data_IF_534493579557
#
_entry.id   IF_534493579557
#
_cell.length_a   1.000
_cell.length_b   1.000
_cell.length_c   1.000
_cell.angle_alpha   90.00
_cell.angle_beta   90.00
_cell.angle_gamma   90.00
#
_symmetry.space_group_name_H-M   'P 1'
#
loop_
_entity.id
_entity.type
_entity.pdbx_description
1 polymer ?
#
# COMPACT_ATOMS: atom_id res chain seq x y z
N UNK A 1 -15.66 8.43 -8.33
CA UNK A 1 -13.89 7.97 -8.32
C UNK A 1 -13.77 8.20 -10.04
N UNK A 2 -14.32 9.07 -10.86
CA UNK A 2 -14.06 9.67 -11.88
C UNK A 2 -13.45 11.37 -11.03
N UNK A 3 -14.26 11.47 -10.21
CA UNK A 3 -13.56 13.35 -9.80
C UNK A 3 -12.12 12.52 -9.06
N UNK A 4 -11.95 11.36 -8.45
CA UNK A 4 -10.85 11.44 -7.05
C UNK A 4 -9.68 10.99 -8.15
N UNK A 5 -10.01 10.07 -9.62
CA UNK A 5 -8.71 9.22 -10.43
C UNK A 5 -7.88 10.75 -10.84
N UNK A 6 -8.08 11.87 -11.38
CA UNK A 6 -7.01 12.78 -12.15
C UNK A 6 -6.53 13.67 -11.19
N UNK A 7 -6.97 13.54 -9.87
CA UNK A 7 -6.20 14.77 -8.88
C UNK A 7 -4.89 13.37 -8.38
N UNK A 8 -5.57 12.07 -8.40
CA UNK A 8 -4.22 11.00 -7.71
C UNK A 8 -3.32 10.84 -8.88
N UNK A 9 -3.69 10.75 -9.87
CA UNK A 9 -2.97 10.87 -11.32
C UNK A 9 -1.85 11.90 -11.08
N UNK A 10 -2.24 13.31 -10.93
CA UNK A 10 -1.67 14.26 -10.87
C UNK A 10 -0.42 14.14 -9.70
N UNK A 11 -0.84 13.27 -8.45
CA UNK A 11 0.17 12.98 -7.52
C UNK A 11 -0.05 13.66 -6.28
N UNK A 12 -1.38 14.14 -6.13
CA UNK A 12 -2.29 14.48 -4.84
C UNK A 12 -2.52 13.85 -3.76
N UNK A 13 -2.65 14.03 -2.56
CA UNK A 13 -3.24 13.16 -1.64
C UNK A 13 -4.74 13.41 -2.01
N UNK A 14 -5.55 12.48 -1.48
CA UNK A 14 -7.10 11.92 -1.86
C UNK A 14 -7.74 11.38 -1.00
N UNK A 15 -8.86 11.74 -0.30
CA UNK A 15 -9.77 11.44 0.87
C UNK A 15 -10.79 10.95 0.00
N UNK A 16 -11.35 9.49 -0.58
CA UNK A 16 -12.58 9.21 -0.97
C UNK A 16 -13.66 8.67 0.43
N UNK A 17 -14.82 8.77 0.05
CA UNK A 17 -15.82 8.44 0.72
C UNK A 17 -16.33 7.48 -0.56
N UNK A 18 -16.38 6.15 -0.31
CA UNK A 18 -17.41 5.17 -0.95
C UNK A 18 -17.11 3.85 -0.46
N UNK A 19 -18.61 3.36 -0.90
CA UNK A 19 -18.66 1.92 -0.09
C UNK A 19 -17.95 0.55 -0.58
N UNK A 20 -18.11 -0.16 -0.19
CA UNK A 20 -17.34 -1.65 -1.04
C UNK A 20 -17.58 -1.79 -2.55
N UNK A 21 -16.96 -1.64 -3.49
CA UNK A 21 -16.54 -1.64 -5.08
C UNK A 21 -15.34 -1.39 -5.35
N UNK A 22 -15.90 -2.46 -6.85
CA UNK A 22 -14.70 -2.86 -8.05
C UNK A 22 -14.35 -1.57 -8.12
N UNK A 23 -14.64 -0.58 -8.31
CA UNK A 23 -14.23 1.26 -9.09
C UNK A 23 -13.20 2.10 -8.32
N UNK A 24 -13.68 1.68 -6.50
CA UNK A 24 -12.58 2.27 -5.76
C UNK A 24 -11.20 1.76 -5.88
N UNK A 25 -11.50 0.09 -5.93
CA UNK A 25 -9.96 -0.64 -5.88
C UNK A 25 -9.10 -0.27 -7.39
N UNK A 26 -10.11 0.14 -8.70
CA UNK A 26 -9.21 -0.03 -9.74
C UNK A 26 -8.36 1.63 -9.78
N UNK A 27 -9.14 2.39 -8.77
CA UNK A 27 -8.64 4.12 -8.68
C UNK A 27 -7.45 3.99 -8.12
N UNK A 28 -7.38 3.46 -6.74
CA UNK A 28 -6.10 3.60 -6.21
C UNK A 28 -5.01 2.54 -7.32
N UNK A 29 -5.14 1.20 -7.74
CA UNK A 29 -4.64 0.46 -8.26
C UNK A 29 -3.73 1.19 -9.15
N UNK A 30 -4.73 2.16 -10.22
CA UNK A 30 -4.41 2.72 -11.42
C UNK A 30 -3.29 3.81 -10.77
N UNK A 31 -3.31 4.84 -9.67
CA UNK A 31 -2.77 5.97 -9.06
C UNK A 31 -1.85 4.89 -9.06
N UNK A 32 -1.42 3.71 -8.53
CA UNK A 32 0.02 3.41 -8.19
C UNK A 32 0.83 3.01 -9.34
N UNK A 33 0.22 2.27 -10.23
CA UNK A 33 0.75 1.72 -11.23
C UNK A 33 1.73 3.22 -12.38
N UNK A 34 0.54 3.89 -12.57
CA UNK A 34 0.94 4.93 -13.34
C UNK A 34 2.08 5.18 -12.63
N UNK A 35 1.88 5.96 -11.23
CA UNK A 35 3.21 6.46 -10.79
C UNK A 35 4.51 5.85 -10.85
N UNK A 36 4.51 4.41 -10.49
CA UNK A 36 5.82 3.82 -10.83
C UNK A 36 6.28 3.15 -12.17
N UNK A 37 5.07 3.88 -12.80
CA UNK A 37 5.95 3.08 -14.37
C UNK A 37 6.49 4.53 -14.78
N UNK A 38 5.76 5.51 -14.82
CA UNK A 38 6.46 7.18 -15.09
C UNK A 38 7.09 7.35 -14.37
N UNK A 39 7.68 6.94 -13.04
CA UNK A 39 8.87 7.38 -12.04
C UNK A 39 9.83 6.51 -12.06
N UNK A 40 10.43 5.78 -12.91
CA UNK A 40 11.14 4.53 -12.24
C UNK A 40 12.24 5.11 -11.60
N UNK A 41 13.11 3.85 -10.78
CA UNK A 41 13.75 4.09 -10.02
C UNK A 41 15.10 4.32 -11.10
N UNK A 42 16.25 5.35 -10.58
CA UNK A 42 17.13 5.99 -11.28
C UNK A 42 18.49 5.39 -10.13
N UNK A 43 19.30 5.03 -10.34
CA UNK A 43 20.39 4.39 -9.30
C UNK A 43 21.19 5.38 -9.39
N UNK A 44 21.50 6.39 -10.55
CA UNK A 44 21.97 7.48 -10.19
C UNK A 44 22.36 8.42 -9.61
N UNK A 45 20.29 8.90 -9.48
CA UNK A 45 19.96 10.06 -8.63
C UNK A 45 18.68 9.51 -7.29
N UNK A 46 18.42 8.26 -7.36
CA UNK A 46 18.02 7.88 -6.11
C UNK A 46 18.90 6.89 -5.25
N UNK A 47 19.79 6.65 -5.54
CA UNK A 47 20.50 5.90 -5.35
C UNK A 47 20.02 3.84 -5.37
N UNK A 48 21.24 2.69 -4.60
CA UNK A 48 20.95 1.43 -4.69
C UNK A 48 19.12 1.22 -4.12
N UNK A 49 18.55 0.16 -4.90
CA UNK A 49 17.63 -0.41 -4.48
C UNK A 49 18.69 -1.86 -3.62
N UNK A 50 17.28 -1.65 -2.07
CA UNK A 50 17.31 -2.78 -1.21
C UNK A 50 16.18 -3.74 -1.18
N UNK A 51 16.82 -4.97 -1.15
CA UNK A 51 15.64 -6.08 -0.63
C UNK A 51 14.90 -5.77 0.44
N UNK A 52 13.45 -5.60 0.37
CA UNK A 52 12.66 -5.65 1.78
C UNK A 52 11.93 -4.25 1.66
N UNK A 53 12.41 -3.13 0.63
CA UNK A 53 12.29 -1.68 0.23
C UNK A 53 10.96 -2.01 -0.35
N UNK A 54 10.15 -0.87 -0.36
CA UNK A 54 8.76 -1.35 -1.05
C UNK A 54 8.33 0.68 -1.72
N UNK A 55 7.69 0.75 -2.66
CA UNK A 55 7.38 1.96 -3.07
C UNK A 55 6.19 1.77 -3.46
N UNK A 56 5.17 1.40 -2.96
CA UNK A 56 3.52 1.43 -2.44
C UNK A 56 3.35 0.35 -1.63
N UNK A 57 2.56 1.02 -0.76
CA UNK A 57 2.36 -0.25 0.20
C UNK A 57 0.25 0.16 0.41
N UNK A 58 -0.33 -0.95 0.42
CA UNK A 58 -1.98 -0.75 0.71
C UNK A 58 -2.22 -1.78 1.65
N UNK A 59 -2.84 -1.33 2.62
CA UNK A 59 -3.14 -1.68 3.76
C UNK A 59 -4.65 -1.72 3.46
N UNK A 60 -4.77 -3.34 4.38
CA UNK A 60 -6.74 -3.40 4.35
C UNK A 60 -6.26 -4.24 5.28
N UNK A 61 -8.13 -3.95 5.65
CA UNK A 61 -8.69 -4.53 7.98
C UNK A 61 -8.59 -5.91 7.39
N UNK A 62 -8.60 -6.63 6.44
CA UNK A 62 -9.05 -7.99 6.46
C UNK A 62 -8.39 -8.94 5.39
N UNK A 63 -8.41 -10.51 5.68
CA UNK A 63 -7.63 -10.99 5.06
C UNK A 63 -8.40 -11.03 2.99
N UNK A 64 -9.30 -11.16 3.42
CA UNK A 64 -10.00 -11.54 2.26
C UNK A 64 -9.98 -9.97 1.61
N UNK A 65 -10.14 -8.68 1.89
CA UNK A 65 -10.12 -7.45 1.11
C UNK A 65 -8.46 -7.32 0.27
N UNK A 66 -7.60 -7.66 1.19
CA UNK A 66 -5.98 -8.11 0.78
C UNK A 66 -5.84 -8.96 -0.36
N UNK A 67 -6.36 -9.94 -0.08
CA UNK A 67 -6.27 -10.58 -1.24
C UNK A 67 -7.17 -10.20 -2.34
N UNK A 68 -8.19 -10.05 -1.58
CA UNK A 68 -9.00 -9.13 -3.40
C UNK A 68 -7.96 -7.91 -4.07
N UNK A 69 -7.85 -7.17 -3.45
CA UNK A 69 -7.01 -6.02 -3.55
C UNK A 69 -5.61 -6.89 -4.78
N UNK A 70 -5.08 -7.86 -4.21
CA UNK A 70 -3.44 -8.61 -4.58
C UNK A 70 -4.00 -9.27 -6.01
N UNK A 71 -5.11 -10.09 -5.90
CA UNK A 71 -5.28 -10.68 -7.69
C UNK A 71 -5.83 -9.58 -8.06
N UNK A 72 -6.43 -8.34 -8.17
CA UNK A 72 -6.98 -6.84 -9.09
C UNK A 72 -5.71 -6.86 -9.37
N UNK A 73 -4.29 -6.40 -8.44
CA UNK A 73 -3.13 -5.69 -8.67
C UNK A 73 -2.05 -6.74 -10.14
N UNK A 74 -2.46 -7.68 -9.84
CA UNK A 74 -1.71 -9.09 -10.43
C UNK A 74 -2.13 -8.87 -12.05
N UNK A 75 -3.43 -8.49 -11.82
CA UNK A 75 -4.15 -8.37 -13.14
C UNK A 75 -4.08 -7.29 -13.87
N UNK A 76 -3.37 -5.86 -13.54
CA UNK A 76 -3.34 -4.96 -13.86
C UNK A 76 -1.75 -4.89 -14.34
N UNK A 77 -0.55 -5.53 -13.06
CA UNK A 77 0.10 -6.04 -13.56
C UNK A 77 1.18 -6.66 -14.32
N UNK A 78 -0.09 -7.31 -15.07
CA UNK A 78 0.36 -8.60 -15.82
C UNK A 78 1.63 -8.49 -16.80
N UNK A 79 1.58 -7.44 -17.49
CA UNK A 79 2.69 -7.21 -18.93
C UNK A 79 3.19 -6.30 -18.28
N UNK A 80 3.55 -6.06 -17.04
CA UNK A 80 4.71 -5.12 -16.28
C UNK A 80 5.51 -5.86 -15.90
N UNK A 81 6.87 -4.75 -15.51
CA UNK A 81 8.02 -5.70 -14.57
C UNK A 81 7.63 -5.53 -12.71
N UNK A 82 6.61 -4.74 -12.33
CA UNK A 82 6.07 -4.15 -11.56
C UNK A 82 5.91 -5.73 -10.62
N UNK A 83 6.47 -5.52 -9.12
CA UNK A 83 6.48 -7.12 -8.44
C UNK A 83 5.41 -6.68 -7.41
N UNK A 84 4.63 -7.08 -6.54
CA UNK A 84 3.67 -7.10 -5.84
C UNK A 84 4.04 -8.40 -5.03
N UNK A 85 3.85 -7.94 -3.72
CA UNK A 85 4.14 -8.99 -2.86
C UNK A 85 2.23 -9.11 -1.52
N UNK A 86 1.66 -9.97 -1.30
CA UNK A 86 0.81 -9.75 0.17
C UNK A 86 1.22 -10.33 1.02
N UNK A 87 1.19 -9.73 1.92
CA UNK A 87 1.56 -9.90 3.28
C UNK A 87 0.14 -10.27 4.44
N UNK A 88 -0.17 -11.50 5.11
CA UNK A 88 -1.33 -11.88 5.42
C UNK A 88 -1.05 -12.39 6.54
N UNK A 89 -1.94 -11.68 7.79
CA UNK A 89 -1.85 -12.71 8.77
C UNK A 89 -2.51 -14.38 9.06
N UNK A 90 -2.18 -15.73 9.54
CA UNK A 90 -2.98 -16.44 9.57
C UNK A 90 -2.50 -17.41 8.17
N UNK A 91 -1.38 -16.80 7.23
CA UNK A 91 -0.61 -17.32 6.35
C UNK A 91 0.41 -17.77 6.96
N UNK A 92 1.63 -18.62 6.08
CA UNK A 92 2.65 -18.90 6.52
C UNK A 92 3.84 -17.94 6.12
N UNK A 93 4.51 -17.36 6.96
CA UNK A 93 5.35 -16.27 7.39
C UNK A 93 6.76 -17.03 6.64
N UNK A 94 7.08 -18.24 6.59
CA UNK A 94 8.27 -18.02 5.62
C UNK A 94 7.88 -17.80 4.53
N UNK A 95 6.99 -18.74 4.01
CA UNK A 95 6.48 -18.37 2.34
C UNK A 95 6.83 -16.46 1.96
N UNK A 96 5.97 -16.15 2.95
CA UNK A 96 5.75 -14.39 2.37
C UNK A 96 6.90 -14.03 2.73
N UNK A 97 8.12 -14.21 3.71
CA UNK A 97 9.70 -14.10 3.87
C UNK A 97 10.28 -13.89 2.86
N UNK A 98 10.19 -15.62 2.19
CA UNK A 98 10.86 -15.68 1.15
C UNK A 98 10.92 -15.01 -0.21
N UNK A 99 9.83 -14.43 -0.60
CA UNK A 99 9.07 -13.51 -1.39
C UNK A 99 9.41 -12.17 -1.61
N UNK A 100 9.91 -11.79 -0.30
CA UNK A 100 10.19 -9.87 0.24
C UNK A 100 11.98 -10.21 0.02
N UNK A 101 12.81 -11.27 -0.11
CA UNK A 101 13.70 -11.34 -0.34
C UNK A 101 14.57 -12.15 -1.22
N UNK A 102 13.33 -12.19 -2.23
CA UNK A 102 13.83 -12.97 -3.89
C UNK A 102 14.13 -11.85 -4.86
N UNK A 103 13.56 -10.79 -4.50
CA UNK A 103 13.26 -9.81 -6.14
C UNK A 103 12.56 -8.40 -5.26
N UNK A 104 13.22 -7.50 -5.46
CA UNK A 104 12.69 -6.40 -5.44
C UNK A 104 11.27 -5.92 -5.68
N UNK A 105 10.90 -5.34 -4.31
CA UNK A 105 9.07 -5.28 -4.87
C UNK A 105 8.98 -3.76 -4.34
N UNK A 106 8.12 -3.67 -5.78
CA UNK A 106 7.19 -2.61 -5.95
C UNK A 106 6.25 -2.09 -5.27
N UNK A 107 5.38 -3.24 -4.66
CA UNK A 107 3.62 -2.84 -4.04
C UNK A 107 3.63 -3.85 -3.05
N UNK A 108 3.39 -3.21 -1.71
CA UNK A 108 2.85 -4.29 -1.13
C UNK A 108 1.87 -3.94 -0.24
N UNK A 109 0.80 -5.10 -0.78
CA UNK A 109 -0.82 -5.26 -0.03
C UNK A 109 -0.78 -6.15 1.36
N UNK A 110 -1.36 -6.08 2.63
CA UNK A 110 -0.93 -6.23 3.54
C UNK A 110 -2.46 -5.70 4.13
N UNK A 111 -2.40 -6.63 5.81
CA UNK A 111 -2.98 -6.57 7.01
C UNK A 111 -2.25 -5.49 7.66
N UNK A 112 -2.85 -4.60 8.70
CA UNK A 112 -1.62 -4.10 9.47
C UNK A 112 -0.61 -4.71 10.42
N UNK A 113 -1.47 -5.76 11.05
CA UNK A 113 -0.36 -6.64 12.18
C UNK A 113 0.86 -7.45 11.68
N UNK A 114 0.29 -8.05 9.96
CA UNK A 114 1.19 -8.74 9.81
C UNK A 114 2.76 -8.04 9.18
N UNK A 115 2.48 -6.70 8.55
CA UNK A 115 3.29 -5.69 8.12
C UNK A 115 3.98 -5.26 9.53
N UNK A 116 3.52 -4.78 10.24
CA UNK A 116 4.42 -4.78 11.44
C UNK A 116 5.05 -5.78 12.16
N UNK A 117 4.39 -7.36 12.08
CA UNK A 117 6.02 -7.84 12.35
C UNK A 117 6.74 -8.31 11.17
N UNK A 118 6.63 -8.08 10.37
CA UNK A 118 7.76 -8.11 9.29
C UNK A 118 8.91 -7.02 9.02
N UNK A 119 8.00 -5.36 9.51
CA UNK A 119 9.19 -4.21 9.90
C UNK A 119 9.74 -4.32 11.01
N UNK A 120 9.17 -4.99 12.12
CA UNK A 120 10.03 -5.30 13.55
C UNK A 120 10.87 -6.47 13.55
N UNK A 121 10.72 -7.52 12.20
CA UNK A 121 11.60 -8.61 12.19
C UNK A 121 12.98 -8.07 11.09
N UNK A 122 12.77 -6.36 10.75
CA UNK A 122 13.90 -6.27 9.23
C UNK A 122 13.71 -6.45 7.91
N UNK A 123 12.32 -7.28 7.65
CA UNK A 123 11.91 -7.69 6.83
C UNK A 123 11.53 -6.89 5.36
N UNK A 124 10.72 -6.24 6.11
CA UNK A 124 10.35 -4.83 5.52
C UNK A 124 10.72 -3.59 6.08
N UNK A 125 11.23 -2.91 4.75
CA UNK A 125 11.55 -0.97 5.41
C UNK A 125 10.51 -0.27 4.49
N UNK A 126 10.06 0.75 5.27
CA UNK A 126 8.92 1.89 4.44
C UNK A 126 9.56 3.16 4.27
N UNK A 127 10.72 3.33 4.90
CA UNK A 127 11.71 4.61 4.53
C UNK A 127 11.81 5.61 3.58
N UNK A 128 11.44 4.57 2.42
CA UNK A 128 11.29 5.11 0.95
C UNK A 128 9.64 5.12 -0.07
N UNK A 129 8.81 5.03 1.15
CA UNK A 129 7.46 5.08 0.52
C UNK A 129 7.02 6.13 -0.20
N UNK A 130 6.83 5.88 -1.32
CA UNK A 130 6.09 6.86 -2.26
C UNK A 130 4.23 7.20 -2.24
N UNK A 131 4.01 5.91 -2.19
CA UNK A 131 2.38 5.93 -1.97
C UNK A 131 1.95 4.92 -0.70
N UNK A 132 0.90 5.54 0.00
CA UNK A 132 0.33 4.84 1.13
C UNK A 132 -0.95 4.80 0.96
N UNK A 133 -1.85 3.77 0.51
CA UNK A 133 -3.25 3.90 0.81
C UNK A 133 -3.88 2.66 1.65
N UNK A 134 -4.83 3.18 2.38
CA UNK A 134 -5.77 2.88 3.80
C UNK A 134 -6.92 2.40 3.41
N UNK A 135 -7.27 1.92 3.08
CA UNK A 135 -8.38 1.14 2.54
C UNK A 135 -9.61 0.28 3.71
N UNK A 136 -10.87 1.24 3.67
CA UNK A 136 -11.25 0.79 4.34
C UNK A 136 -11.16 1.22 5.99
N UNK A 137 -10.32 2.87 6.01
CA UNK A 137 -10.13 3.06 7.67
C UNK A 137 -11.20 2.76 8.48
N UNK A 138 -12.52 3.14 8.18
CA UNK A 138 -13.48 3.17 9.16
C UNK A 138 -13.12 1.25 9.90
N UNK A 139 -13.30 0.47 9.11
CA UNK A 139 -13.01 -0.75 9.88
C UNK A 139 -11.27 -1.12 10.45
N UNK A 140 -10.65 -0.19 9.90
CA UNK A 140 -9.42 -0.47 10.52
C UNK A 140 -9.48 0.30 11.78
N UNK A 141 -10.02 1.09 11.67
CA UNK A 141 -10.68 1.75 13.38
C UNK A 141 -11.47 0.86 14.25
N UNK A 142 -12.67 0.56 13.63
CA UNK A 142 -13.62 -0.25 14.38
C UNK A 142 -12.55 -1.81 15.08
N UNK A 143 -11.86 -2.37 14.46
CA UNK A 143 -11.36 -3.49 14.39
C UNK A 143 -9.70 -3.57 15.30
N UNK A 144 -9.62 -1.79 15.93
CA UNK A 144 -8.53 -1.67 16.93
C UNK A 144 -6.77 -1.53 16.28
N UNK A 145 -7.01 -1.18 14.94
CA UNK A 145 -5.98 -1.47 14.10
C UNK A 145 -5.00 0.13 14.10
N UNK A 146 -5.76 1.28 14.47
CA UNK A 146 -4.90 2.75 14.28
C UNK A 146 -3.49 2.74 14.91
N UNK A 147 -3.78 2.42 16.55
CA UNK A 147 -2.19 2.37 17.22
C UNK A 147 -1.11 1.79 16.00
N UNK A 148 -1.99 0.42 15.79
CA UNK A 148 -0.20 -0.22 14.38
C UNK A 148 -0.52 0.34 13.23
N UNK A 149 -1.00 1.09 12.55
CA UNK A 149 -0.89 1.72 11.47
C UNK A 149 -0.36 3.46 12.13
N UNK A 150 -0.19 3.96 12.97
CA UNK A 150 0.17 4.98 13.45
C UNK A 150 1.39 4.76 13.63
N UNK A 151 1.91 3.78 13.91
CA UNK A 151 3.92 3.20 14.04
C UNK A 151 4.39 3.06 12.88
N UNK A 152 3.50 2.31 12.32
CA UNK A 152 3.65 2.00 10.51
C UNK A 152 4.23 3.43 9.93
N UNK A 153 3.44 4.33 9.99
CA UNK A 153 3.57 5.99 9.59
C UNK A 153 4.75 6.27 9.76
N UNK A 154 4.90 6.23 11.54
CA UNK A 154 6.31 6.57 11.82
C UNK A 154 7.36 6.67 10.95
N UNK A 155 7.47 5.18 10.54
CA UNK A 155 8.52 4.67 9.57
C UNK A 155 8.30 5.00 8.30
N UNK A 156 7.68 5.88 7.94
CA UNK A 156 7.25 6.19 6.41
C UNK A 156 8.59 7.31 6.04
N UNK A 157 8.28 8.02 5.10
CA UNK A 157 8.79 9.63 4.97
C UNK A 157 7.53 10.54 5.22
N UNK A 158 7.93 11.73 5.56
CA UNK A 158 6.82 12.52 5.70
C UNK A 158 6.18 12.81 4.62
N UNK A 159 4.61 13.31 4.91
CA UNK A 159 3.44 13.30 4.29
C UNK A 159 3.98 14.26 2.55
N UNK A 160 4.93 15.14 3.00
CA UNK A 160 5.61 15.95 2.00
C UNK A 160 6.24 15.42 0.49
N UNK A 161 6.60 13.93 1.74
CA UNK A 161 7.20 13.39 0.47
C UNK A 161 6.73 12.05 -0.09
N UNK A 162 5.71 11.20 0.08
CA UNK A 162 4.56 10.40 -0.37
C UNK A 162 3.38 11.41 -0.59
N UNK A 163 2.81 10.48 -0.94
CA UNK A 163 1.56 10.64 -1.72
C UNK A 163 0.31 9.36 -0.72
N UNK A 164 -0.83 10.14 -0.22
CA UNK A 164 -1.78 9.40 0.77
C UNK A 164 -3.05 9.10 -0.24
N UNK A 165 -3.48 8.09 0.13
CA UNK A 165 -4.97 7.92 -0.42
C UNK A 165 -5.68 7.08 0.18
N UNK A 166 -6.51 7.91 1.17
CA UNK A 166 -7.66 7.22 2.22
C UNK A 166 -8.99 6.89 1.95
N UNK A 167 -9.80 6.04 1.93
CA UNK A 167 -11.07 5.35 1.60
C UNK A 167 -11.42 5.16 2.96
N UNK A 168 -13.08 5.30 3.05
CA UNK A 168 -13.57 5.18 3.89
C UNK A 168 -15.02 5.27 3.79
N UNK A 169 -16.13 4.18 4.22
CA UNK A 169 -17.37 4.93 4.71
C UNK A 169 -18.02 5.84 4.34
N UNK A 170 -17.55 5.77 6.28
CA UNK A 170 -17.50 6.97 6.96
C UNK A 170 -16.50 7.85 7.65
N UNK A 171 -16.71 9.11 7.32
CA UNK A 171 -15.67 9.74 8.26
C UNK A 171 -16.14 10.65 9.25
N UNK A 172 -14.90 10.17 10.46
CA UNK A 172 -14.83 11.13 11.92
C UNK A 172 -13.68 11.20 12.06
N UNK A 173 -13.48 12.07 12.94
CA UNK A 173 -12.24 13.08 13.92
C UNK A 173 -10.74 11.84 13.72
N UNK A 174 -11.40 10.68 14.43
CA UNK A 174 -10.43 9.50 14.36
C UNK A 174 -9.85 9.13 13.06
N UNK A 175 -10.23 8.58 12.09
CA UNK A 175 -10.23 8.43 10.71
C UNK A 175 -9.40 9.54 10.00
N UNK A 176 -9.46 10.81 10.53
CA UNK A 176 -9.42 12.14 9.19
C UNK A 176 -8.36 12.28 9.87
#
# INVERSE_FOLDING_TARGET
>A
QAQILPNTLAGQDAIGQAQTGTGKTATFLLTIINELLNNPINPETDGDRFLGETRALVLAPTRELAQQIYQDCLELTKFTELHTVCLLGGTDYETQSKQLHQKFVDIIIATPGRLIDFCFQHHVYLDRLEILVLDEADRMLDMGFIPDIKRLIRMMPANTHRQTLLFSATFNQDVM
#
